data_IF_802385925294
#
_entry.id   IF_802385925294
#
_cell.length_a   1.000
_cell.length_b   1.000
_cell.length_c   1.000
_cell.angle_alpha   90.00
_cell.angle_beta   90.00
_cell.angle_gamma   90.00
#
_symmetry.space_group_name_H-M   'P 1'
#
loop_
_entity.id
_entity.type
_entity.pdbx_description
1 polymer ?
#
# COMPACT_ATOMS: atom_id res chain seq x y z
N UNK A 1 -9.60 -2.62 0.02
CA UNK A 1 -8.30 -1.95 0.25
C UNK A 1 -8.09 -2.24 1.86
N UNK A 2 -7.29 -2.31 2.44
CA UNK A 2 -6.52 -2.16 4.01
C UNK A 2 -7.21 -0.73 3.92
N UNK A 3 -7.58 -0.55 5.23
CA UNK A 3 -7.70 0.84 5.91
C UNK A 3 -6.40 1.74 6.00
N UNK A 4 -6.50 3.32 5.88
CA UNK A 4 -5.11 4.13 5.71
C UNK A 4 -4.41 3.13 7.04
N UNK A 5 -5.24 3.33 8.46
CA UNK A 5 -4.73 3.08 9.26
C UNK A 5 -3.90 1.98 10.04
N UNK A 6 -4.43 0.48 8.97
CA UNK A 6 -3.98 -0.59 8.74
C UNK A 6 -2.03 0.08 7.96
N UNK A 7 -2.31 0.60 7.11
CA UNK A 7 -1.21 1.04 6.41
C UNK A 7 0.16 1.90 6.99
N UNK A 8 -0.41 2.44 8.22
CA UNK A 8 0.05 3.37 8.97
C UNK A 8 1.14 2.31 10.00
N UNK A 9 -0.17 1.53 10.68
CA UNK A 9 0.70 0.65 11.93
C UNK A 9 1.60 -0.22 11.22
N UNK A 10 1.80 -0.96 9.82
CA UNK A 10 2.50 -1.29 9.29
C UNK A 10 3.94 -0.94 9.16
N UNK A 11 3.43 0.44 8.60
CA UNK A 11 5.09 1.28 9.00
C UNK A 11 5.50 1.63 9.56
N UNK A 12 4.71 1.87 10.97
CA UNK A 12 5.25 2.53 12.36
C UNK A 12 5.69 1.14 13.23
N UNK A 13 5.40 0.22 12.44
CA UNK A 13 6.48 -1.59 12.96
C UNK A 13 7.38 -1.43 12.54
N UNK A 14 7.31 -1.44 11.09
CA UNK A 14 8.42 -1.29 10.08
C UNK A 14 9.83 -0.36 10.33
N UNK A 15 9.77 0.93 10.22
CA UNK A 15 10.50 1.95 10.31
C UNK A 15 9.98 2.94 11.30
N UNK A 16 9.56 2.50 12.12
CA UNK A 16 9.28 3.41 13.53
C UNK A 16 8.42 4.74 13.20
N UNK A 17 7.80 4.86 12.06
CA UNK A 17 7.16 6.16 11.20
C UNK A 17 5.45 5.99 10.90
N UNK A 18 4.75 6.35 10.96
CA UNK A 18 3.63 6.05 10.43
C UNK A 18 3.87 6.25 8.89
N UNK A 19 4.72 7.06 8.48
CA UNK A 19 4.60 7.09 7.11
C UNK A 19 3.56 8.02 6.26
N UNK A 20 2.93 9.04 6.63
CA UNK A 20 1.88 9.31 6.48
C UNK A 20 1.82 9.75 4.80
N UNK A 21 2.63 10.50 4.25
CA UNK A 21 2.84 11.19 3.42
C UNK A 21 3.27 10.28 2.43
N UNK A 22 3.88 9.12 2.45
CA UNK A 22 4.25 8.07 1.48
C UNK A 22 3.38 7.89 1.27
N UNK A 23 1.83 7.02 2.16
CA UNK A 23 0.60 6.69 1.66
C UNK A 23 -0.49 7.68 1.02
N UNK A 24 -0.43 8.52 1.60
CA UNK A 24 -1.21 10.23 0.82
C UNK A 24 -0.55 9.89 -0.79
N UNK A 25 0.79 9.60 -1.10
CA UNK A 25 0.75 9.92 -2.58
C UNK A 25 0.69 8.71 -3.33
N UNK A 26 1.04 7.54 -2.71
CA UNK A 26 0.69 6.12 -3.01
C UNK A 26 -0.45 5.78 -3.66
N UNK A 27 -1.72 6.70 -3.05
CA UNK A 27 -3.32 6.31 -2.91
C UNK A 27 -3.58 7.69 -3.06
N UNK A 28 -3.13 8.37 -3.93
CA UNK A 28 -3.57 10.06 -4.69
C UNK A 28 -4.41 9.79 -5.83
N UNK A 29 -3.80 8.74 -6.56
CA UNK A 29 -4.73 8.60 -7.93
C UNK A 29 -6.07 8.12 -7.65
N UNK A 30 -6.63 7.18 -6.58
CA UNK A 30 -8.33 7.49 -5.70
C UNK A 30 -9.08 8.22 -5.98
N UNK A 31 -8.63 9.81 -5.95
CA UNK A 31 -9.48 10.29 -6.59
C UNK A 31 -10.11 10.98 -7.75
N UNK A 32 -9.27 9.76 -8.58
CA UNK A 32 -9.54 10.21 -9.91
C UNK A 32 -10.18 8.60 -10.91
N UNK A 33 -9.52 7.23 -9.98
CA UNK A 33 -9.54 6.24 -10.23
C UNK A 33 -10.32 5.24 -9.58
N UNK A 34 -11.11 5.44 -8.31
CA UNK A 34 -11.53 5.12 -7.35
C UNK A 34 -10.49 3.83 -6.93
N UNK A 35 -11.74 2.57 -6.96
CA UNK A 35 -10.69 1.05 -6.93
C UNK A 35 -9.81 0.96 -7.68
N UNK A 36 -9.68 1.48 -8.94
CA UNK A 36 -8.30 1.28 -10.14
C UNK A 36 -7.03 1.85 -9.59
N UNK A 37 -7.22 2.60 -8.74
CA UNK A 37 -5.53 3.38 -8.40
C UNK A 37 -4.67 2.86 -8.53
N UNK A 38 -4.88 0.97 -8.06
CA UNK A 38 -3.95 0.52 -7.64
C UNK A 38 -3.09 0.17 -9.43
N UNK A 39 -3.48 0.53 -10.39
CA UNK A 39 -2.91 0.73 -11.52
C UNK A 39 -2.03 1.30 -11.82
N UNK A 40 -2.01 2.80 -10.75
CA UNK A 40 -0.67 3.38 -10.53
C UNK A 40 -0.21 3.75 -9.43
N UNK A 41 1.02 3.75 -9.26
CA UNK A 41 2.44 3.72 -8.50
C UNK A 41 1.91 2.57 -7.19
N UNK A 42 1.79 1.35 -7.97
CA UNK A 42 1.47 0.44 -7.14
C UNK A 42 1.99 -0.86 -7.45
N UNK A 43 3.58 -0.82 -8.31
CA UNK A 43 4.60 -1.18 -9.08
C UNK A 43 5.91 -0.75 -8.04
N UNK A 44 6.66 -2.02 -7.79
CA UNK A 44 7.78 -1.68 -6.72
C UNK A 44 8.97 -0.84 -7.23
N UNK A 45 8.64 -0.29 -8.87
CA UNK A 45 9.54 0.97 -9.42
C UNK A 45 9.40 2.53 -8.75
N UNK A 46 7.88 2.64 -9.28
CA UNK A 46 7.11 3.55 -8.48
C UNK A 46 7.34 3.71 -6.99
N UNK A 47 6.96 2.73 -6.27
CA UNK A 47 6.50 2.82 -4.99
C UNK A 47 7.96 3.26 -4.55
N UNK A 48 8.76 2.76 -4.82
CA UNK A 48 10.51 2.72 -4.42
C UNK A 48 10.72 4.34 -5.02
N UNK A 49 10.18 5.12 -6.16
CA UNK A 49 10.65 6.71 -6.27
C UNK A 49 9.85 7.46 -5.68
N UNK A 50 8.72 6.88 -5.03
CA UNK A 50 7.54 7.66 -4.62
C UNK A 50 8.09 7.52 -3.03
N UNK A 51 7.91 6.46 -2.66
CA UNK A 51 8.83 6.52 -0.91
C UNK A 51 9.85 7.23 -0.83
N UNK A 52 10.82 7.25 -1.56
CA UNK A 52 12.08 7.77 -1.33
C UNK A 52 12.01 9.76 -1.17
N UNK A 53 10.92 9.96 -2.03
CA UNK A 53 10.82 11.43 -2.52
C UNK A 53 10.23 11.86 -1.55
N UNK A 54 9.15 10.98 -0.85
CA UNK A 54 8.03 10.91 0.28
C UNK A 54 8.37 11.52 1.87
N UNK A 55 9.72 10.54 1.96
CA UNK A 55 9.90 10.03 3.26
C UNK A 55 11.53 9.33 3.45
N UNK A 56 11.99 9.79 2.50
CA UNK A 56 13.46 8.76 2.74
C UNK A 56 14.02 7.19 2.42
N UNK A 57 15.11 6.82 3.24
CA UNK A 57 14.97 5.54 3.27
C UNK A 57 13.86 4.51 3.77
N UNK A 58 12.84 5.13 5.04
CA UNK A 58 12.35 5.13 5.32
C UNK A 58 11.10 5.04 4.55
N UNK A 59 10.48 5.99 3.94
CA UNK A 59 9.53 6.26 2.49
C UNK A 59 9.69 4.28 2.16
N UNK A 60 10.87 4.54 1.50
CA UNK A 60 10.76 3.06 0.64
C UNK A 60 10.35 1.77 0.79
N UNK A 61 10.69 1.94 1.95
CA UNK A 61 10.08 0.35 3.01
C UNK A 61 8.45 0.68 2.98
N UNK A 62 7.94 1.58 3.30
CA UNK A 62 6.53 2.34 4.08
C UNK A 62 5.90 1.48 2.54
N UNK A 63 6.78 1.99 1.48
CA UNK A 63 5.44 2.01 0.33
C UNK A 63 5.84 0.71 -0.56
N UNK A 64 6.98 0.12 -0.81
CA UNK A 64 6.80 -1.41 -0.39
C UNK A 64 6.09 -2.47 0.01
N UNK A 65 6.09 -1.74 1.45
CA UNK A 65 5.50 -2.36 2.70
C UNK A 65 4.20 -2.16 1.96
N UNK A 66 3.13 -0.98 2.21
CA UNK A 66 2.44 -0.74 1.45
C UNK A 66 1.23 -1.54 0.39
N UNK A 67 2.18 -1.36 -0.86
CA UNK A 67 2.03 -2.70 -1.98
C UNK A 67 1.67 -3.87 -1.93
N UNK A 68 2.75 -4.73 -1.06
CA UNK A 68 2.81 -5.96 -0.72
C UNK A 68 1.53 -6.36 0.40
N UNK A 69 1.06 -4.95 1.29
CA UNK A 69 -0.19 -5.34 2.29
C UNK A 69 -1.22 -5.50 1.66
N UNK A 70 -1.56 -4.97 0.26
CA UNK A 70 -2.45 -4.36 -0.98
C UNK A 70 -2.73 -5.72 -1.46
N UNK A 71 -1.37 -6.36 -1.98
CA UNK A 71 -1.92 -7.93 -2.77
C UNK A 71 -2.30 -8.39 -1.74
N UNK A 72 -1.49 -8.91 -0.49
CA UNK A 72 -1.53 -9.96 0.22
C UNK A 72 -3.09 -10.23 0.89
N UNK A 73 -3.85 -9.09 1.08
CA UNK A 73 -5.38 -9.02 1.54
C UNK A 73 -6.03 -9.55 0.68
N UNK A 74 -5.48 -9.18 -0.89
CA UNK A 74 -6.30 -9.32 -1.95
C UNK A 74 -6.71 -10.10 -2.21
N UNK A 75 -5.65 -10.94 -2.00
CA UNK A 75 -5.36 -12.63 -2.80
C UNK A 75 -5.88 -13.57 -1.43
N UNK A 76 -5.72 -13.86 -0.58
CA UNK A 76 -6.23 -14.00 0.74
C UNK A 76 -7.53 -13.66 0.54
N UNK A 77 -8.55 -12.51 0.41
CA UNK A 77 -10.13 -12.25 0.39
C UNK A 77 -10.32 -13.64 -0.59
N UNK A 78 -9.29 -14.03 -1.90
CA UNK A 78 -9.75 -13.99 -3.41
C UNK A 78 -9.49 -15.91 -2.72
N UNK A 79 -8.94 -16.15 -1.88
CA UNK A 79 -8.95 -17.85 -1.38
C UNK A 79 -9.73 -18.13 -1.03
N UNK A 80 -9.94 -17.46 0.11
CA UNK A 80 -11.50 -17.27 1.17
C UNK A 80 -13.02 -17.57 0.34
N UNK A 81 -13.02 -16.69 -0.63
CA UNK A 81 -13.93 -16.82 -1.31
C UNK A 81 -14.03 -17.67 -2.49
N UNK A 82 -13.26 -18.46 -2.63
CA UNK A 82 -13.23 -19.65 -3.83
C UNK A 82 -13.26 -20.96 -2.66
N UNK A 83 -12.72 -20.99 -1.59
CA UNK A 83 -12.81 -22.17 -0.36
C UNK A 83 -14.05 -22.38 -0.18
N UNK A 84 -15.14 -21.29 0.01
CA UNK A 84 -16.67 -20.79 0.80
C UNK A 84 -17.48 -20.97 -0.47
N UNK A 85 -17.16 -21.35 -1.94
CA UNK A 85 -17.94 -21.49 -2.80
C UNK A 85 -18.28 -23.00 -3.04
N UNK A 86 -19.37 -23.44 -2.36
CA UNK A 86 -20.00 -24.79 -2.73
C UNK A 86 -20.48 -24.71 -4.18
#
# INVERSE_FOLDING_TARGET
>A
MPNRKTHEKISKILVGDSCENVHYLIDWPYKFLGKGHRMLFHDPISGIIIGYLAGGEKGIVSALAHITTDYCLSRFKSYLKNLFKD
#
